data_IF_755709275209
#
_entry.id   IF_755709275209
#
_cell.length_a   1.000
_cell.length_b   1.000
_cell.length_c   1.000
_cell.angle_alpha   90.00
_cell.angle_beta   90.00
_cell.angle_gamma   90.00
#
_symmetry.space_group_name_H-M   'P 1'
#
loop_
_entity.id
_entity.type
_entity.pdbx_description
1 polymer ?
#
# COMPACT_ATOMS: atom_id res chain seq x y z
N UNK A 1 -16.20 41.26 5.59
CA UNK A 1 -16.49 39.91 5.25
C UNK A 1 -16.66 39.30 3.68
N UNK A 2 -15.36 39.20 3.29
CA UNK A 2 -15.10 38.84 1.39
C UNK A 2 -14.91 37.76 1.70
N UNK A 3 -15.38 36.76 0.52
CA UNK A 3 -15.00 35.17 0.43
C UNK A 3 -13.76 34.92 -0.37
N UNK A 4 -13.57 34.17 0.67
CA UNK A 4 -12.41 33.54 -0.37
C UNK A 4 -11.75 32.85 -1.62
N UNK A 5 -10.83 33.89 -2.11
CA UNK A 5 -9.99 32.85 -3.60
C UNK A 5 -9.32 31.66 -2.96
N UNK A 6 -10.31 30.86 -3.21
CA UNK A 6 -9.06 29.10 -3.58
C UNK A 6 -8.42 29.18 -4.83
N UNK A 7 -7.26 29.13 -5.00
CA UNK A 7 -6.64 28.89 -5.73
C UNK A 7 -7.00 27.67 -6.25
N UNK A 8 -7.37 27.31 -7.94
CA UNK A 8 -6.90 26.15 -8.55
C UNK A 8 -5.65 26.15 -8.87
N UNK A 9 -5.13 25.24 -9.06
CA UNK A 9 -3.95 24.30 -9.99
C UNK A 9 -2.82 23.33 -9.11
N UNK A 10 -2.86 22.59 -9.60
CA UNK A 10 -2.41 21.26 -9.65
C UNK A 10 -2.93 19.90 -9.96
N UNK A 11 -2.60 19.04 -11.18
CA UNK A 11 -3.19 18.16 -10.73
C UNK A 11 -2.24 16.46 -10.59
N UNK A 12 -2.41 15.62 -10.04
CA UNK A 12 -1.88 14.67 -8.94
C UNK A 12 -0.95 13.57 -9.32
N UNK A 13 -0.19 14.52 -9.86
CA UNK A 13 1.06 13.02 -10.14
C UNK A 13 2.30 13.29 -8.96
N UNK A 14 2.33 14.02 -7.87
CA UNK A 14 2.71 14.21 -6.16
C UNK A 14 2.53 12.91 -5.21
N UNK A 15 1.09 12.98 -5.67
CA UNK A 15 0.55 12.19 -4.49
C UNK A 15 0.79 10.49 -4.84
N UNK A 16 1.05 9.80 -6.53
CA UNK A 16 1.50 9.13 -6.71
C UNK A 16 2.77 8.84 -5.84
N UNK A 17 3.93 9.54 -6.23
CA UNK A 17 5.55 9.63 -5.93
C UNK A 17 5.26 9.55 -4.27
N UNK A 18 4.39 10.57 -3.32
CA UNK A 18 4.57 10.47 -2.28
C UNK A 18 4.01 9.31 -1.31
N UNK A 19 3.01 8.39 -2.03
CA UNK A 19 2.32 7.34 -1.61
C UNK A 19 3.45 5.98 -2.16
N UNK A 20 4.15 5.92 -2.97
CA UNK A 20 5.64 5.15 -3.22
C UNK A 20 6.61 5.15 -2.67
N UNK A 21 6.78 6.75 -1.82
CA UNK A 21 7.90 7.06 -1.04
C UNK A 21 7.18 6.33 0.52
N UNK A 22 6.33 6.24 0.99
CA UNK A 22 5.64 5.43 2.18
C UNK A 22 5.04 3.79 2.06
N UNK A 23 4.62 3.52 0.72
CA UNK A 23 4.59 2.13 0.48
C UNK A 23 5.95 1.89 -0.14
N UNK A 24 6.62 0.41 0.15
CA UNK A 24 7.33 0.52 -0.68
C UNK A 24 6.79 -0.58 -2.02
N UNK A 25 6.58 0.18 -3.00
CA UNK A 25 5.91 -0.42 -4.27
C UNK A 25 7.15 -0.90 -5.02
N UNK A 26 7.70 -1.95 -5.20
CA UNK A 26 8.17 -2.65 -6.59
C UNK A 26 6.77 -2.89 -7.58
N UNK A 27 7.49 -1.88 -8.27
CA UNK A 27 5.84 -1.78 -9.33
C UNK A 27 6.59 -2.58 -10.71
N UNK A 28 5.97 -3.26 -11.24
CA UNK A 28 6.20 -4.07 -12.87
C UNK A 28 5.23 -3.54 -13.29
N UNK A 29 5.09 -2.73 -14.58
CA UNK A 29 4.59 -1.49 -15.34
C UNK A 29 3.43 -2.42 -15.89
N UNK A 30 2.65 -0.88 -16.33
CA UNK A 30 1.40 -0.55 -17.14
C UNK A 30 -0.05 -0.97 -16.63
N UNK A 31 -0.76 0.00 -16.78
CA UNK A 31 -2.02 0.10 -16.21
C UNK A 31 -2.83 -0.28 -14.38
N UNK A 32 -2.70 -1.25 -14.38
CA UNK A 32 -2.96 -2.20 -13.10
C UNK A 32 -0.96 -1.95 -12.73
N UNK A 33 -0.49 -1.22 -11.72
CA UNK A 33 0.73 -1.30 -11.22
C UNK A 33 0.22 -2.61 -10.18
N UNK A 34 0.54 -3.97 -10.24
CA UNK A 34 0.75 -4.84 -9.75
C UNK A 34 2.25 -4.36 -8.57
N UNK A 35 2.03 -4.35 -7.47
CA UNK A 35 2.45 -3.76 -6.04
C UNK A 35 2.86 -5.00 -5.22
N UNK A 36 4.07 -4.77 -4.65
CA UNK A 36 4.42 -5.55 -3.59
C UNK A 36 5.08 -4.91 -2.32
N UNK A 37 3.82 -4.68 -1.22
CA UNK A 37 4.25 -3.63 -0.45
C UNK A 37 4.71 -4.21 1.06
N UNK A 38 4.99 -3.40 1.66
CA UNK A 38 5.21 -4.01 3.27
C UNK A 38 4.60 -3.27 4.39
N UNK A 39 3.59 -3.38 5.02
CA UNK A 39 2.62 -2.21 6.10
C UNK A 39 2.28 -3.00 7.29
N UNK A 40 1.84 -1.85 8.35
CA UNK A 40 1.05 -2.26 9.10
C UNK A 40 -0.39 -2.27 9.19
N UNK A 41 -0.77 -3.46 9.71
CA UNK A 41 -2.69 -3.88 9.78
C UNK A 41 -2.83 -2.56 10.95
N UNK A 42 -3.87 -2.11 10.43
CA UNK A 42 -4.66 -0.75 11.11
C UNK A 42 -6.29 -1.60 11.82
N UNK A 43 -6.77 -2.03 10.76
CA UNK A 43 -8.15 -2.25 11.14
C UNK A 43 -8.45 -3.48 10.36
N UNK A 44 -9.23 -4.44 10.49
CA UNK A 44 -10.15 -5.77 9.47
C UNK A 44 -11.74 -5.30 10.07
N UNK A 45 -12.14 -5.48 9.11
CA UNK A 45 -13.66 -5.64 8.72
C UNK A 45 -13.77 -7.06 7.56
N UNK A 46 -14.22 -8.08 8.71
CA UNK A 46 -14.49 -9.52 8.19
C UNK A 46 -15.54 -9.39 7.04
N UNK A 47 -16.32 -8.62 7.65
CA UNK A 47 -18.18 -8.67 6.65
C UNK A 47 -17.64 -8.12 5.25
N UNK A 48 -16.92 -7.43 4.92
CA UNK A 48 -16.56 -7.10 3.99
C UNK A 48 -15.38 -7.34 3.01
N UNK A 49 -14.50 -8.24 3.73
CA UNK A 49 -13.13 -8.90 3.87
C UNK A 49 -11.77 -7.41 3.35
N UNK A 50 -12.23 -6.42 4.32
CA UNK A 50 -11.36 -4.98 4.03
C UNK A 50 -10.32 -4.95 5.36
N UNK A 51 -8.79 -5.22 4.60
CA UNK A 51 -8.28 -4.71 5.55
C UNK A 51 -7.64 -3.26 5.47
N UNK A 52 -7.67 -2.23 6.85
CA UNK A 52 -7.05 -1.10 7.03
C UNK A 52 -5.30 -1.01 7.21
N UNK A 53 -4.43 -1.06 6.15
CA UNK A 53 -3.42 -1.01 6.60
C UNK A 53 -2.19 0.78 6.15
N UNK A 54 -1.65 0.93 7.05
CA UNK A 54 -0.66 1.97 7.07
C UNK A 54 0.49 1.85 6.90
N UNK A 55 1.37 2.72 6.70
CA UNK A 55 2.82 2.92 6.57
C UNK A 55 4.02 2.53 7.76
N UNK A 56 4.68 1.62 7.71
CA UNK A 56 5.30 1.16 9.04
C UNK A 56 5.79 2.13 9.25
N UNK A 57 6.61 3.31 8.75
CA UNK A 57 7.28 4.47 8.93
C UNK A 57 7.02 5.50 9.27
N UNK A 58 5.96 5.78 8.85
CA UNK A 58 5.36 7.12 8.63
C UNK A 58 3.78 6.85 8.80
N UNK A 59 3.20 6.27 10.21
CA UNK A 59 1.95 5.88 9.96
C UNK A 59 1.05 7.62 10.00
N UNK A 60 1.20 8.57 10.55
CA UNK A 60 0.87 10.09 10.64
C UNK A 60 0.82 11.00 9.33
N UNK A 61 1.75 10.46 8.18
CA UNK A 61 2.14 11.34 7.34
C UNK A 61 2.09 10.62 5.98
N UNK A 62 1.56 9.43 5.97
CA UNK A 62 0.86 8.62 4.49
C UNK A 62 -0.55 8.14 4.63
N UNK A 63 -1.49 8.74 3.93
CA UNK A 63 -3.12 8.03 4.06
C UNK A 63 -2.98 6.46 3.85
N UNK A 64 -3.72 6.10 4.45
CA UNK A 64 -4.49 4.72 4.74
C UNK A 64 -4.78 4.52 3.38
N UNK A 65 -4.60 2.49 3.34
CA UNK A 65 -4.68 1.66 2.29
C UNK A 65 -6.09 1.27 2.62
N UNK A 66 -6.74 0.66 1.93
CA UNK A 66 -8.01 -0.27 1.96
C UNK A 66 -7.88 -1.78 1.35
N UNK A 67 -7.14 -2.73 1.69
CA UNK A 67 -6.87 -3.78 0.92
C UNK A 67 -8.07 -5.17 0.78
N UNK A 68 -8.57 -4.90 -0.62
CA UNK A 68 -9.84 -6.19 -0.66
C UNK A 68 -8.82 -7.27 -0.21
N UNK A 69 -9.15 -8.19 0.53
CA UNK A 69 -8.88 -9.58 0.80
C UNK A 69 -9.93 -10.77 0.50
N UNK A 70 -10.42 -10.52 -0.47
CA UNK A 70 -11.76 -11.46 -0.45
C UNK A 70 -10.92 -12.80 -1.83
N UNK A 71 -9.54 -12.90 -2.31
CA UNK A 71 -9.30 -13.91 -3.10
C UNK A 71 -8.15 -14.28 -2.38
N UNK A 72 -8.15 -13.65 -0.73
CA UNK A 72 -7.01 -14.55 0.15
C UNK A 72 -7.77 -15.67 1.07
N UNK A 73 -7.34 -16.58 1.83
CA UNK A 73 -7.71 -17.87 2.33
C UNK A 73 -7.94 -17.48 3.40
N UNK A 74 -9.20 -18.15 3.91
CA UNK A 74 -9.85 -18.03 5.05
C UNK A 74 -8.64 -17.90 6.36
N UNK A 75 -7.77 -18.90 6.25
CA UNK A 75 -6.74 -18.96 7.37
C UNK A 75 -5.94 -17.79 7.82
N UNK A 76 -5.74 -17.22 6.37
CA UNK A 76 -5.17 -15.88 6.64
C UNK A 76 -5.97 -14.82 7.23
N UNK A 77 -7.27 -15.03 6.81
CA UNK A 77 -8.39 -13.84 7.12
C UNK A 77 -8.54 -14.21 8.45
N UNK A 78 -8.93 -15.14 9.60
CA UNK A 78 -8.60 -15.88 10.86
C UNK A 78 -7.90 -14.85 11.34
N UNK A 79 -6.68 -14.96 10.92
CA UNK A 79 -5.22 -14.79 11.68
C UNK A 79 -5.03 -13.13 11.69
N UNK A 80 -5.85 -12.00 10.51
CA UNK A 80 -6.47 -10.73 10.59
C UNK A 80 -7.43 -10.43 11.70
N UNK A 81 -8.26 -11.31 12.23
CA UNK A 81 -9.00 -11.41 13.30
C UNK A 81 -8.20 -11.16 14.43
N UNK A 82 -9.22 -9.77 15.04
CA UNK A 82 -8.94 -9.38 17.00
C UNK A 82 -7.56 -8.70 16.70
N UNK A 83 -7.25 -7.81 18.52
CA UNK A 83 -6.24 -7.06 18.05
C UNK A 83 -5.46 -7.75 18.38
N UNK A 84 -4.95 -8.93 18.37
CA UNK A 84 -3.60 -9.48 18.27
C UNK A 84 -2.39 -9.54 16.83
N UNK A 85 -3.87 -9.11 15.92
CA UNK A 85 -3.73 -8.47 14.54
C UNK A 85 -3.21 -7.26 13.99
N UNK A 86 -3.93 -6.25 15.01
CA UNK A 86 -3.26 -4.71 14.97
C UNK A 86 -1.86 -4.60 14.94
N UNK A 87 -1.20 -3.73 14.35
CA UNK A 87 0.09 -3.42 14.21
C UNK A 87 1.54 -4.65 13.90
N UNK A 88 0.81 -5.69 13.45
CA UNK A 88 1.71 -6.54 12.60
C UNK A 88 1.87 -6.36 11.57
N UNK A 89 2.97 -6.51 11.05
CA UNK A 89 3.74 -6.46 9.87
C UNK A 89 2.92 -7.62 8.61
N UNK A 90 2.65 -6.96 7.84
CA UNK A 90 2.21 -7.90 6.72
C UNK A 90 2.32 -7.16 5.03
N UNK A 91 3.14 -8.07 4.08
CA UNK A 91 3.52 -7.81 2.93
C UNK A 91 1.93 -8.35 2.47
N UNK A 92 1.31 -7.39 1.56
CA UNK A 92 0.49 -7.24 0.60
C UNK A 92 0.82 -7.58 -1.31
N UNK A 93 0.37 -8.65 -1.80
CA UNK A 93 0.48 -8.41 -3.62
C UNK A 93 -0.48 -8.11 -3.74
N UNK A 94 -0.50 -7.14 -4.84
CA UNK A 94 -2.12 -7.19 -5.53
C UNK A 94 -1.85 -5.90 -6.67
N UNK A 95 -3.16 -5.67 -7.22
CA UNK A 95 -3.56 -4.47 -8.06
C UNK A 95 -3.86 -3.48 -7.24
N UNK A 96 -3.25 -2.29 -7.54
CA UNK A 96 -3.11 -1.04 -6.79
C UNK A 96 -4.39 -0.27 -7.85
N UNK A 97 -5.18 0.21 -7.14
CA UNK A 97 -6.16 1.18 -8.18
C UNK A 97 -6.57 2.31 -7.07
N UNK A 98 -6.55 3.66 -7.60
CA UNK A 98 -7.23 5.25 -7.40
C UNK A 98 -8.53 5.37 -7.73
N UNK A 99 -9.72 4.77 -6.92
CA UNK A 99 -10.85 5.30 -6.87
C UNK A 99 -11.11 6.48 -7.80
N UNK A 100 -12.41 7.08 -8.24
CA UNK A 100 -12.90 8.32 -8.95
C UNK A 100 -12.89 9.40 -8.10
N UNK A 101 -13.46 8.42 -7.03
CA UNK A 101 -13.43 9.82 -6.16
C UNK A 101 -12.26 10.70 -5.08
N UNK A 102 -10.97 9.53 -5.72
CA UNK A 102 -9.21 9.97 -4.93
C UNK A 102 -9.54 9.90 -3.68
N UNK A 103 -10.38 9.34 -2.79
CA UNK A 103 -10.48 9.11 -1.35
C UNK A 103 -9.35 8.84 -0.75
N UNK A 104 -9.47 7.53 -1.00
CA UNK A 104 -8.20 6.58 -0.65
C UNK A 104 -7.99 5.23 -1.82
N UNK A 105 -6.87 5.24 -1.46
CA UNK A 105 -5.73 4.24 -1.83
C UNK A 105 -6.33 2.67 -1.66
N UNK A 106 -6.74 1.81 -3.01
CA UNK A 106 -7.46 0.38 -3.19
C UNK A 106 -6.48 -0.57 -3.66
N UNK A 107 -6.38 -1.90 -2.83
CA UNK A 107 -5.39 -2.81 -3.32
C UNK A 107 -6.19 -3.89 -3.48
N UNK A 108 -6.57 -4.71 -4.59
CA UNK A 108 -7.14 -5.52 -4.31
C UNK A 108 -5.87 -7.16 -4.46
N UNK A 109 -5.94 -7.30 -3.25
CA UNK A 109 -4.25 -8.52 -2.56
C UNK A 109 -4.97 -10.06 -3.59
N UNK A 110 -3.99 -10.72 -4.05
CA UNK A 110 -3.85 -11.50 -4.58
C UNK A 110 -2.72 -12.53 -3.53
N UNK A 111 -2.21 -11.81 -2.71
CA UNK A 111 -1.16 -12.95 -2.10
C UNK A 111 -0.74 -12.49 -0.79
N UNK A 112 -0.96 -12.54 0.21
CA UNK A 112 -0.25 -11.96 1.46
C UNK A 112 0.98 -12.77 1.94
N UNK A 113 1.99 -12.30 2.78
CA UNK A 113 3.17 -13.07 4.41
C UNK A 113 2.93 -12.33 4.97
N UNK A 114 2.67 -12.16 6.09
CA UNK A 114 3.04 -11.60 8.10
C UNK A 114 4.54 -11.54 7.78
N UNK A 115 5.46 -10.49 7.72
CA UNK A 115 6.32 -10.28 8.01
C UNK A 115 7.18 -9.88 9.47
N UNK A 116 6.77 -10.31 10.34
CA UNK A 116 7.08 -9.98 11.46
C UNK A 116 8.72 -10.48 11.87
N UNK A 117 9.32 -9.50 12.63
CA UNK A 117 10.22 -9.28 12.68
C UNK A 117 11.52 -9.11 11.72
N UNK A 118 11.01 -8.78 11.09
CA UNK A 118 11.68 -7.85 9.79
C UNK A 118 12.21 -6.89 10.30
N UNK A 119 13.83 -6.33 10.06
CA UNK A 119 14.12 -5.14 9.96
C UNK A 119 13.81 -4.00 8.70
N UNK A 120 13.12 -3.35 9.45
CA UNK A 120 12.48 -2.24 8.57
C UNK A 120 13.84 -1.59 7.73
N UNK A 121 14.86 -0.90 8.37
CA UNK A 121 15.98 -0.69 7.77
C UNK A 121 16.13 -1.38 6.78
N UNK A 122 16.80 -2.78 7.29
CA UNK A 122 17.66 -3.09 5.71
C UNK A 122 16.59 -3.31 4.63
N UNK A 123 15.34 -3.61 5.04
CA UNK A 123 14.45 -3.87 3.70
C UNK A 123 14.31 -2.53 3.01
N UNK A 124 13.94 -1.33 3.43
CA UNK A 124 14.12 0.11 3.02
C UNK A 124 15.39 -0.05 2.27
N UNK A 125 16.14 -0.42 2.88
CA UNK A 125 17.75 -0.56 2.05
C UNK A 125 17.76 -1.27 0.98
N UNK A 126 17.30 -2.24 0.82
CA UNK A 126 17.03 -3.41 -0.18
C UNK A 126 16.03 -2.88 -1.20
N UNK A 127 15.01 -2.50 -0.80
CA UNK A 127 13.97 -1.75 -1.86
C UNK A 127 14.28 -0.46 -2.32
N UNK A 128 15.12 0.34 -1.77
CA UNK A 128 15.70 1.57 -2.51
C UNK A 128 16.90 0.73 -3.70
N UNK A 129 17.73 -0.16 -3.43
CA UNK A 129 18.79 -0.82 -4.25
C UNK A 129 18.02 -1.82 -5.20
N UNK A 130 17.21 -2.57 -5.06
CA UNK A 130 16.55 -3.05 -6.15
C UNK A 130 15.19 -2.23 -6.81
N UNK A 131 14.44 -1.11 -6.03
CA UNK A 131 14.21 0.05 -7.47
C UNK A 131 15.09 0.36 -8.70
N UNK A 132 16.41 0.96 -8.02
CA UNK A 132 17.10 1.24 -8.94
C UNK A 132 17.64 0.93 -9.81
N UNK A 133 17.36 -0.46 -9.99
CA UNK A 133 18.33 -1.40 -10.88
C UNK A 133 16.61 -1.69 -12.13
N UNK A 134 15.37 -1.47 -11.44
CA UNK A 134 14.19 -1.77 -12.41
C UNK A 134 14.36 -0.74 -13.22
N UNK A 135 14.99 0.50 -13.33
CA UNK A 135 15.36 1.41 -14.15
C UNK A 135 16.47 0.93 -15.48
N UNK A 136 16.99 -0.30 -15.19
CA UNK A 136 18.38 -0.75 -16.13
C UNK A 136 17.40 -2.02 -16.55
N UNK A 137 16.44 -2.89 -16.29
CA UNK A 137 15.96 -3.53 -16.65
C UNK A 137 15.26 -3.06 -18.26
N UNK A 138 15.89 -3.82 -19.36
CA UNK A 138 15.29 -3.56 -20.21
C UNK A 138 13.46 -3.80 -20.34
N UNK A 139 12.84 -3.14 -20.87
CA UNK A 139 11.45 -3.33 -21.37
C UNK A 139 11.31 -4.90 -21.93
N UNK A 140 10.42 -6.05 -21.23
CA UNK A 140 9.93 -7.23 -21.65
C UNK A 140 9.61 -6.88 -22.79
N UNK A 141 9.85 -6.76 -23.75
CA UNK A 141 9.00 -6.46 -25.38
C UNK A 141 7.89 -7.90 -25.76
#
# INVERSE_FOLDING_TARGET
MDLTTVEHGCPPDDARHSIMGCIHVVSLETEWSRIRGLEKVSAFEPDCNLVEIISPTKADKCPCIIVNVQYLSDELKQSLTGHAAEERLIQFVGDLSLPADRERYHLTAFASSFMDGVDLNIYTSVAKITRSYVKHLPALS
#
